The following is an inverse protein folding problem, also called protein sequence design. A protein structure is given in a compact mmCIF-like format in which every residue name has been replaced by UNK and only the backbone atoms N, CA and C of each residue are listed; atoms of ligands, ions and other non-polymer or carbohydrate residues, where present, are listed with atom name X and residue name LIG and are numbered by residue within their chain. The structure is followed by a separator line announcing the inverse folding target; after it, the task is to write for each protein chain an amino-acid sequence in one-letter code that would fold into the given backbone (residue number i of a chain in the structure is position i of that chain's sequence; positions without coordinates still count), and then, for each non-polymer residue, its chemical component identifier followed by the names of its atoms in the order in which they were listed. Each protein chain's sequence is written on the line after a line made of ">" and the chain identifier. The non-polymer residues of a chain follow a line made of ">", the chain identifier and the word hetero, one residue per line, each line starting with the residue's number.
data_IF_039251553019
#
_entry.id   IF_039251553019
#
_cell.length_a   1.000
_cell.length_b   1.000
_cell.length_c   1.000
_cell.angle_alpha   90.00
_cell.angle_beta   90.00
_cell.angle_gamma   90.00
#
_symmetry.space_group_name_H-M   'P 1'
#
loop_
_entity.id
_entity.type
_entity.pdbx_description
1 polymer ?
#
# COMPACT_ATOMS: atom_id res chain seq x y z
N UNK A 1 -11.40 12.36 5.98
CA UNK A 1 -10.73 11.06 7.46
C UNK A 1 -9.38 10.77 7.67
N UNK A 2 -8.90 10.42 8.40
CA UNK A 2 -7.45 9.82 8.54
C UNK A 2 -7.38 8.34 7.89
N UNK A 3 -6.21 8.02 7.66
CA UNK A 3 -6.37 6.29 6.81
C UNK A 3 -6.53 5.56 8.14
N UNK A 4 -7.20 4.18 7.38
CA UNK A 4 -7.39 2.87 8.22
C UNK A 4 -6.13 2.15 8.54
N UNK A 5 -5.07 2.88 8.14
CA UNK A 5 -3.52 1.65 7.88
C UNK A 5 -2.72 2.71 8.58
N UNK A 6 -1.64 2.60 9.15
CA UNK A 6 -0.85 2.88 9.82
C UNK A 6 0.72 2.28 9.17
N UNK A 7 2.21 3.19 9.86
CA UNK A 7 3.59 2.22 9.21
C UNK A 7 3.56 1.54 9.71
N UNK A 8 4.28 0.27 9.22
CA UNK A 8 4.33 -1.12 9.60
C UNK A 8 3.02 -2.17 8.99
N UNK A 9 2.10 -1.48 8.89
CA UNK A 9 1.07 -2.31 8.77
C UNK A 9 1.67 -3.33 7.08
N UNK A 10 0.82 -4.62 6.87
CA UNK A 10 1.31 -5.32 6.14
C UNK A 10 -0.38 -5.43 5.45
N UNK A 11 -0.43 -5.20 4.27
CA UNK A 11 -1.73 -5.04 3.53
C UNK A 11 -1.75 -6.00 2.11
N UNK A 12 -2.70 -6.68 1.87
CA UNK A 12 -3.42 -6.99 0.65
C UNK A 12 -4.23 -5.94 -0.58
N UNK A 13 -3.62 -5.38 -1.44
CA UNK A 13 -3.98 -4.86 -2.45
C UNK A 13 -4.54 -5.88 -4.06
N UNK A 14 -4.66 -4.98 -4.44
CA UNK A 14 -5.08 -5.59 -6.01
C UNK A 14 -4.24 -5.80 -6.76
N UNK A 15 -3.77 -6.86 -7.38
CA UNK A 15 -2.59 -7.27 -7.96
C UNK A 15 -1.94 -6.76 -9.23
N UNK A 16 -3.14 -5.51 -9.43
CA UNK A 16 -2.61 -4.71 -10.80
C UNK A 16 -3.43 -3.18 -10.36
N UNK A 17 -3.40 -2.75 -9.19
CA UNK A 17 -3.22 -1.49 -8.30
C UNK A 17 -2.09 -0.92 -8.14
N UNK A 18 -2.34 0.25 -8.23
CA UNK A 18 -1.03 1.21 -7.83
C UNK A 18 -0.18 1.73 -8.85
N UNK A 19 1.03 2.78 -8.08
CA UNK A 19 1.74 3.15 -9.43
C UNK A 19 3.30 2.93 -8.46
N UNK A 20 4.18 2.27 -9.79
CA UNK A 20 5.40 1.95 -8.93
C UNK A 20 6.03 3.64 -9.21
N UNK A 21 7.23 3.53 -8.84
CA UNK A 21 8.12 4.85 -8.57
C UNK A 21 9.49 4.49 -7.80
N UNK A 22 10.31 5.23 -8.64
CA UNK A 22 11.62 5.21 -8.35
C UNK A 22 12.32 6.18 -7.05
N UNK A 23 12.53 6.54 -6.04
CA UNK A 23 13.36 7.83 -5.44
C UNK A 23 13.88 7.39 -4.50
N UNK A 24 15.03 8.12 -4.91
CA UNK A 24 16.71 7.51 -3.78
C UNK A 24 17.34 6.02 -4.15
N UNK A 25 16.72 5.88 -5.57
CA UNK A 25 17.37 4.26 -5.73
C UNK A 25 16.34 3.19 -5.08
N UNK A 26 15.43 3.43 -4.54
CA UNK A 26 14.24 2.44 -3.69
C UNK A 26 13.43 2.31 -4.40
N UNK A 27 12.52 1.23 -5.24
CA UNK A 27 11.52 0.90 -5.79
C UNK A 27 10.28 0.92 -4.39
N UNK A 28 9.16 1.95 -4.99
CA UNK A 28 8.41 1.80 -4.27
C UNK A 28 6.82 1.98 -4.84
N UNK A 29 6.00 1.18 -4.31
CA UNK A 29 4.56 1.20 -4.53
C UNK A 29 3.22 2.13 -4.15
N UNK A 30 3.08 3.11 -4.45
CA UNK A 30 1.63 3.78 -4.68
C UNK A 30 0.66 3.63 -4.08
N UNK A 31 -0.55 3.44 -3.36
CA UNK A 31 -1.57 2.72 -3.57
C UNK A 31 -2.86 3.47 -3.21
N UNK A 32 -3.60 3.87 -3.36
CA UNK A 32 -4.79 4.48 -3.08
C UNK A 32 -5.43 3.39 -1.93
N UNK A 33 -5.63 4.16 -0.23
CA UNK A 33 -6.91 3.55 0.58
C UNK A 33 -8.15 2.79 0.28
N UNK A 34 -8.79 2.84 -1.37
CA UNK A 34 -9.57 2.28 -1.98
C UNK A 34 -9.12 1.07 -2.40
N UNK A 35 -7.48 0.82 -2.66
CA UNK A 35 -7.32 -0.03 -3.43
C UNK A 35 -6.92 -1.25 -2.16
N UNK A 36 -7.04 -1.60 -1.48
CA UNK A 36 -6.80 -2.13 0.16
C UNK A 36 -7.86 -2.86 0.37
N UNK A 37 -7.61 -4.13 0.10
CA UNK A 37 -8.28 -5.28 0.78
C UNK A 37 -8.49 -5.71 1.77
N UNK A 38 -7.57 -5.35 2.82
CA UNK A 38 -7.33 -5.68 4.15
C UNK A 38 -5.98 -5.57 4.73
N UNK A 39 -5.68 -5.56 6.18
CA UNK A 39 -4.63 -5.34 6.66
C UNK A 39 -3.99 -7.51 7.25
N UNK A 40 -3.22 -7.68 6.54
CA UNK A 40 -2.47 -9.02 6.75
C UNK A 40 -2.17 -8.92 8.61
N UNK A 41 -2.67 -9.59 9.37
CA UNK A 41 -1.97 -9.98 10.44
C UNK A 41 -2.07 -11.52 10.71
N UNK A 42 -0.74 -11.56 10.78
CA UNK A 42 0.31 -13.27 10.95
C UNK A 42 -0.02 -13.90 12.17
#
# INVERSE_FOLDING_TARGET
>A
MPLDVTVGDRVLFGKWSGTEIKINGEELLVLKESDLIGVYTG
#
